data_IF_821479058295
#
_entry.id   IF_821479058295
#
_cell.length_a   1.000
_cell.length_b   1.000
_cell.length_c   1.000
_cell.angle_alpha   90.00
_cell.angle_beta   90.00
_cell.angle_gamma   90.00
#
_symmetry.space_group_name_H-M   'P 1'
#
loop_
_entity.id
_entity.type
_entity.pdbx_description
1 polymer ?
#
# COMPACT_ATOMS: atom_id res chain seq x y z
N UNK A 1 -8.69 46.88 -14.55
CA UNK A 1 -7.75 46.09 -15.43
C UNK A 1 -7.82 44.60 -14.97
N UNK A 2 -8.83 43.83 -15.14
CA UNK A 2 -9.26 42.63 -14.84
C UNK A 2 -8.36 41.22 -15.42
N UNK A 3 -6.94 40.52 -14.90
CA UNK A 3 -6.09 39.87 -15.36
C UNK A 3 -7.13 38.62 -16.66
N UNK A 4 -6.75 38.45 -17.96
CA UNK A 4 -7.29 37.39 -17.87
C UNK A 4 -7.65 36.19 -17.64
N UNK A 5 -8.49 35.34 -17.20
CA UNK A 5 -8.92 34.04 -16.55
C UNK A 5 -8.02 33.26 -17.58
N UNK A 6 -6.52 32.53 -17.32
CA UNK A 6 -6.25 31.11 -17.75
C UNK A 6 -7.32 29.92 -18.34
N UNK A 7 -7.34 29.62 -19.66
CA UNK A 7 -7.73 28.40 -20.30
C UNK A 7 -7.98 27.51 -19.68
N UNK A 8 -9.09 26.66 -18.92
CA UNK A 8 -8.91 25.41 -18.29
C UNK A 8 -8.01 24.40 -19.44
N UNK A 9 -8.18 24.61 -20.73
CA UNK A 9 -7.54 23.70 -21.76
C UNK A 9 -5.74 24.01 -21.31
N UNK A 10 -5.46 24.60 -20.97
CA UNK A 10 -3.99 24.70 -20.79
C UNK A 10 -3.32 23.39 -19.70
N UNK A 11 -4.17 22.62 -19.12
CA UNK A 11 -4.14 21.93 -18.28
C UNK A 11 -4.51 19.70 -18.44
N UNK A 12 -5.36 20.03 -20.27
CA UNK A 12 -5.20 18.83 -20.12
C UNK A 12 -4.00 18.23 -21.17
N UNK A 13 -3.24 16.99 -20.28
CA UNK A 13 -2.39 16.18 -21.34
C UNK A 13 -3.01 15.67 -22.53
N UNK A 14 -2.23 15.70 -23.73
CA UNK A 14 -2.23 15.24 -24.89
C UNK A 14 -1.87 13.54 -24.85
N UNK A 15 -2.07 12.77 -23.41
CA UNK A 15 -1.81 11.64 -23.24
C UNK A 15 -2.52 10.62 -23.90
N UNK A 16 -2.41 10.03 -24.74
CA UNK A 16 -3.25 9.09 -25.18
C UNK A 16 -3.15 8.20 -23.70
N UNK A 17 -4.42 7.95 -23.29
CA UNK A 17 -5.39 7.27 -22.21
C UNK A 17 -4.92 6.14 -21.71
N UNK A 18 -3.53 5.75 -21.20
CA UNK A 18 -2.94 4.54 -20.26
C UNK A 18 -4.13 3.88 -19.81
N UNK A 19 -4.43 2.84 -20.68
CA UNK A 19 -5.67 1.92 -19.71
C UNK A 19 -4.83 1.15 -18.72
N UNK A 20 -5.60 1.08 -17.11
CA UNK A 20 -5.80 0.25 -16.17
C UNK A 20 -5.14 -0.90 -16.72
N UNK A 21 -4.23 -1.70 -16.09
CA UNK A 21 -4.37 -3.14 -16.08
C UNK A 21 -3.93 -3.79 -14.62
N UNK A 22 -5.25 -4.60 -14.76
CA UNK A 22 -5.77 -5.47 -13.74
C UNK A 22 -4.53 -5.59 -12.75
N UNK A 23 -4.60 -5.97 -12.11
CA UNK A 23 -3.49 -6.13 -10.62
C UNK A 23 -3.97 -7.45 -9.79
N UNK A 24 -3.33 -8.56 -9.62
CA UNK A 24 -3.94 -9.52 -8.76
C UNK A 24 -2.28 -9.74 -7.43
N UNK A 25 -2.45 -9.54 -6.49
CA UNK A 25 -1.12 -9.92 -5.12
C UNK A 25 -0.79 -11.15 -5.72
N UNK A 26 0.24 -11.54 -5.55
CA UNK A 26 0.61 -12.63 -5.72
C UNK A 26 2.20 -12.75 -5.21
N UNK A 27 2.32 -13.11 -4.48
CA UNK A 27 3.08 -13.12 -2.99
C UNK A 27 3.71 -14.69 -3.04
N UNK A 28 5.03 -14.81 -3.89
CA UNK A 28 5.62 -16.19 -4.01
C UNK A 28 6.02 -17.08 -2.33
N UNK A 29 5.46 -18.17 -1.82
CA UNK A 29 5.42 -18.80 -1.08
C UNK A 29 7.40 -18.95 -0.53
N UNK A 30 8.39 -18.87 -1.58
CA UNK A 30 9.88 -18.56 -1.28
C UNK A 30 10.06 -17.20 -0.09
N UNK A 31 8.99 -15.95 -0.22
CA UNK A 31 9.08 -15.05 0.05
C UNK A 31 8.30 -15.41 1.30
N UNK A 32 7.17 -16.40 1.66
CA UNK A 32 6.79 -16.29 3.13
C UNK A 32 7.48 -17.07 3.86
N UNK A 33 8.16 -18.02 3.58
CA UNK A 33 9.24 -19.53 3.86
C UNK A 33 10.57 -18.33 4.54
N UNK A 34 11.07 -17.11 3.20
CA UNK A 34 11.91 -16.48 3.88
C UNK A 34 11.57 -15.18 4.86
N UNK A 35 10.56 -15.14 5.09
CA UNK A 35 9.97 -14.34 6.18
C UNK A 35 10.16 -15.70 7.58
N UNK A 36 9.54 -16.18 7.73
CA UNK A 36 9.56 -17.24 8.64
C UNK A 36 10.79 -17.34 9.24
N UNK A 37 11.59 -17.93 8.25
CA UNK A 37 12.81 -17.96 8.75
C UNK A 37 14.06 -17.04 9.17
N UNK A 38 13.68 -15.68 8.99
CA UNK A 38 14.43 -14.54 9.43
C UNK A 38 13.36 -14.30 11.19
N UNK A 39 12.28 -14.60 11.10
CA UNK A 39 11.65 -14.38 12.43
C UNK A 39 11.73 -15.24 13.87
N UNK A 40 12.27 -16.58 12.42
CA UNK A 40 12.86 -17.42 13.44
C UNK A 40 14.28 -16.88 14.31
N UNK A 41 15.21 -17.12 13.50
CA UNK A 41 16.94 -16.66 13.74
C UNK A 41 16.67 -15.23 14.18
N UNK A 42 15.89 -14.30 14.57
CA UNK A 42 15.86 -12.98 15.27
C UNK A 42 16.27 -12.97 16.20
N UNK A 43 17.33 -12.16 17.38
CA UNK A 43 18.07 -11.73 18.24
C UNK A 43 17.58 -10.53 18.88
N UNK A 44 16.70 -10.83 19.81
CA UNK A 44 16.23 -9.30 20.33
C UNK A 44 17.36 -8.84 21.63
N UNK A 45 17.30 -7.41 21.63
CA UNK A 45 17.86 -6.63 22.32
C UNK A 45 17.38 -6.81 23.78
N UNK A 46 18.17 -6.91 25.03
CA UNK A 46 17.75 -6.21 26.21
C UNK A 46 16.70 -4.78 26.47
N UNK A 47 15.91 -4.67 27.73
CA UNK A 47 15.09 -4.04 28.16
C UNK A 47 15.46 -3.56 29.48
N UNK A 48 15.30 -2.20 29.42
CA UNK A 48 15.64 -1.80 30.75
C UNK A 48 14.31 -2.03 31.83
N UNK A 49 14.32 -2.51 32.77
CA UNK A 49 13.15 -2.50 33.79
C UNK A 49 12.14 -1.45 33.84
N UNK A 50 11.04 -1.80 34.54
CA UNK A 50 10.08 -0.60 34.36
C UNK A 50 9.91 0.67 33.19
N UNK A 51 10.66 0.52 32.27
CA UNK A 51 10.79 1.41 30.85
C UNK A 51 9.63 1.77 30.38
N UNK A 52 8.42 0.56 30.61
CA UNK A 52 7.14 1.11 29.90
C UNK A 52 7.26 1.02 28.39
N UNK A 53 7.20 2.37 27.85
CA UNK A 53 6.44 3.03 26.34
C UNK A 53 7.76 3.92 26.37
N UNK A 54 8.18 4.25 26.81
CA UNK A 54 9.12 5.54 27.32
C UNK A 54 10.38 5.57 25.96
N UNK A 55 10.42 4.55 25.67
CA UNK A 55 11.77 4.22 24.70
C UNK A 55 11.46 3.44 23.84
N UNK A 56 10.40 3.66 23.22
CA UNK A 56 9.43 3.04 22.21
C UNK A 56 8.88 1.76 22.38
N UNK A 57 8.61 1.10 21.20
CA UNK A 57 7.81 -0.54 21.46
C UNK A 57 8.30 -1.61 22.56
N UNK A 58 7.85 -1.87 23.61
CA UNK A 58 8.01 -2.62 24.40
C UNK A 58 8.64 -4.16 23.89
N UNK A 59 9.79 -4.89 24.64
CA UNK A 59 10.14 -5.50 23.89
C UNK A 59 9.43 -6.83 23.74
N UNK A 60 8.52 -7.11 25.17
CA UNK A 60 7.05 -7.65 25.21
C UNK A 60 6.56 -8.05 23.91
N UNK A 61 6.12 -6.69 23.54
CA UNK A 61 5.03 -6.44 22.55
C UNK A 61 5.94 -6.95 20.81
N UNK A 62 6.98 -6.68 20.79
CA UNK A 62 8.10 -7.44 20.03
C UNK A 62 7.85 -8.77 19.90
N UNK A 63 8.06 -9.02 20.63
CA UNK A 63 7.95 -11.04 20.96
C UNK A 63 7.16 -11.53 20.54
N UNK A 64 5.96 -10.90 21.16
CA UNK A 64 4.70 -10.95 20.91
C UNK A 64 4.01 -11.01 19.53
N UNK A 65 4.43 -9.96 18.62
CA UNK A 65 3.98 -9.77 17.33
C UNK A 65 5.23 -11.11 16.31
N UNK A 66 6.75 -10.62 16.57
CA UNK A 66 7.10 -12.13 16.15
C UNK A 66 6.52 -13.33 16.12
N UNK A 67 6.11 -13.85 17.50
CA UNK A 67 5.75 -15.02 17.58
C UNK A 67 4.39 -15.31 16.20
N UNK A 68 3.46 -14.00 16.81
CA UNK A 68 2.35 -14.27 15.70
C UNK A 68 2.52 -14.40 14.22
N UNK A 69 3.65 -13.12 13.60
CA UNK A 69 4.00 -13.26 12.37
C UNK A 69 4.46 -14.42 12.20
N UNK A 70 5.41 -15.40 12.71
CA UNK A 70 5.97 -16.45 12.59
C UNK A 70 4.84 -17.64 12.54
N UNK A 71 3.78 -17.81 13.54
CA UNK A 71 2.65 -19.28 13.29
C UNK A 71 1.28 -18.63 13.47
N UNK A 72 1.21 -17.58 13.23
CA UNK A 72 -0.64 -17.29 13.86
C UNK A 72 -0.60 -16.31 12.64
N UNK A 73 -0.18 -15.67 11.94
CA UNK A 73 -0.77 -15.17 10.83
C UNK A 73 -0.44 -15.91 9.57
N UNK A 74 -2.06 -15.49 8.85
CA UNK A 74 -1.85 -16.41 7.23
C UNK A 74 -2.34 -15.10 6.23
N UNK A 75 -0.71 -15.08 5.83
CA UNK A 75 -0.81 -14.21 4.59
C UNK A 75 -1.45 -14.91 3.78
N UNK A 76 -1.61 -15.91 3.05
CA UNK A 76 -2.11 -16.43 2.05
C UNK A 76 -4.06 -16.45 1.88
N UNK A 77 -4.79 -16.50 3.31
CA UNK A 77 -5.73 -16.32 3.99
C UNK A 77 -5.95 -14.44 3.34
N UNK A 78 -5.09 -13.58 4.05
CA UNK A 78 -5.00 -12.12 3.57
C UNK A 78 -4.82 -11.86 2.48
N UNK A 79 -4.13 -12.19 1.29
CA UNK A 79 -4.07 -12.31 0.30
C UNK A 79 -4.86 -12.39 -1.16
N UNK A 80 -5.69 -13.70 -0.34
CA UNK A 80 -7.19 -13.95 -0.76
C UNK A 80 -8.46 -12.94 -0.64
N UNK A 81 -8.08 -12.67 0.78
CA UNK A 81 -9.49 -11.49 0.76
C UNK A 81 -9.13 -10.45 0.48
N UNK A 82 -7.91 -9.91 -0.06
CA UNK A 82 -7.55 -8.32 -0.92
C UNK A 82 -7.97 -8.60 -2.36
N UNK A 83 -7.52 -10.29 -2.54
CA UNK A 83 -7.63 -9.59 -4.32
C UNK A 83 -9.31 -10.33 -4.21
N UNK A 84 -10.19 -10.86 -3.54
CA UNK A 84 -11.57 -11.12 -3.63
C UNK A 84 -12.00 -9.67 -3.59
N UNK A 85 -11.68 -8.95 -2.38
CA UNK A 85 -12.78 -7.97 -2.01
C UNK A 85 -12.66 -6.67 -2.68
N UNK A 86 -11.21 -6.46 -3.26
CA UNK A 86 -11.06 -4.91 -4.20
C UNK A 86 -10.63 -5.05 -5.36
N UNK A 87 -11.26 -4.18 -6.08
CA UNK A 87 -10.43 -4.63 -7.75
C UNK A 87 -9.60 -3.73 -7.99
N UNK A 88 -8.32 -4.49 -8.25
CA UNK A 88 -6.93 -3.36 -8.07
C UNK A 88 -6.43 -3.43 -9.60
N UNK A 89 -5.83 -2.55 -9.73
CA UNK A 89 -5.73 -2.08 -11.42
C UNK A 89 -3.57 -2.14 -10.93
N UNK A 90 -2.67 -1.35 -12.23
CA UNK A 90 -2.34 -0.45 -12.20
C UNK A 90 -1.85 0.09 -13.32
N UNK A 91 -1.20 1.52 -13.08
CA UNK A 91 -0.85 1.95 -14.73
C UNK A 91 0.36 3.14 -14.84
N UNK A 92 0.88 2.80 -15.58
CA UNK A 92 1.89 4.12 -15.91
C UNK A 92 1.41 5.75 -15.76
N UNK A 93 1.65 6.69 -14.90
CA UNK A 93 1.57 8.12 -14.49
C UNK A 93 3.09 8.77 -14.76
N UNK A 94 2.91 9.76 -15.86
CA UNK A 94 4.27 10.50 -16.36
C UNK A 94 4.31 11.73 -15.16
N UNK A 95 5.28 11.76 -14.18
CA UNK A 95 5.03 12.83 -13.30
C UNK A 95 7.02 13.46 -13.78
N UNK A 96 6.29 14.64 -13.41
CA UNK A 96 7.22 15.60 -14.35
C UNK A 96 8.46 15.81 -13.23
N UNK A 97 9.55 15.97 -13.70
CA UNK A 97 11.06 15.67 -12.77
C UNK A 97 10.87 13.97 -12.62
N UNK A 98 10.16 13.42 -12.52
CA UNK A 98 10.43 12.13 -11.52
C UNK A 98 10.30 10.23 -13.05
N UNK A 99 10.09 11.08 -14.42
CA UNK A 99 9.83 10.62 -15.56
C UNK A 99 8.60 9.52 -15.35
N UNK A 100 8.20 8.10 -15.69
CA UNK A 100 7.00 7.40 -15.63
C UNK A 100 6.60 6.51 -14.14
N UNK A 101 6.42 6.38 -13.47
CA UNK A 101 5.56 5.83 -12.54
C UNK A 101 4.59 4.72 -12.61
N UNK A 102 4.62 3.41 -12.03
CA UNK A 102 3.83 2.22 -12.41
C UNK A 102 3.24 2.82 -11.23
N UNK A 103 2.00 3.12 -10.93
CA UNK A 103 1.27 4.06 -10.01
C UNK A 103 0.11 2.49 -9.29
N UNK A 104 0.26 1.60 -8.24
CA UNK A 104 -1.15 1.08 -7.88
C UNK A 104 -2.17 1.38 -7.17
N UNK A 105 -3.25 0.72 -7.69
CA UNK A 105 -4.89 1.37 -6.64
C UNK A 105 -5.62 0.94 -7.15
N UNK A 106 -6.74 0.69 -6.05
CA UNK A 106 -8.15 0.07 -5.86
C UNK A 106 -9.15 0.91 -6.56
N UNK A 107 -9.86 0.53 -7.56
CA UNK A 107 -11.03 1.51 -8.16
C UNK A 107 -12.15 0.86 -8.30
N UNK A 108 -13.27 1.01 -7.55
CA UNK A 108 -14.59 0.16 -7.37
C UNK A 108 -15.67 1.13 -7.86
N UNK A 109 -15.95 0.66 -8.95
CA UNK A 109 -16.73 1.73 -10.42
C UNK A 109 -18.46 1.61 -9.11
N UNK A 110 -18.92 2.57 -9.12
CA UNK A 110 -20.37 2.88 -8.73
C UNK A 110 -21.37 2.37 -9.86
N UNK A 111 -22.56 1.45 -9.59
CA UNK A 111 -23.41 1.60 -10.66
C UNK A 111 -24.16 2.44 -11.08
N UNK A 112 -23.93 3.98 -10.08
CA UNK A 112 -24.51 5.17 -10.14
C UNK A 112 -23.80 5.79 -11.70
N UNK A 113 -24.75 6.04 -12.85
CA UNK A 113 -24.08 6.89 -13.76
C UNK A 113 -23.34 8.44 -13.61
N UNK A 114 -23.90 9.08 -12.57
CA UNK A 114 -23.12 10.39 -11.89
C UNK A 114 -22.95 9.97 -10.43
N UNK A 115 -22.37 9.54 -10.55
CA UNK A 115 -21.30 9.12 -9.03
C UNK A 115 -20.07 10.36 -9.00
N UNK A 116 -20.17 10.84 -7.71
CA UNK A 116 -19.22 11.31 -7.38
C UNK A 116 -17.79 10.89 -7.04
N UNK A 117 -16.89 11.05 -7.78
CA UNK A 117 -15.63 10.11 -8.30
C UNK A 117 -14.91 10.94 -6.69
N UNK A 118 -14.66 10.06 -5.85
CA UNK A 118 -13.65 10.04 -5.05
C UNK A 118 -12.76 9.48 -4.58
N UNK A 119 -11.55 10.29 -4.46
CA UNK A 119 -9.96 9.96 -4.49
C UNK A 119 -9.60 9.90 -3.17
N UNK A 120 -9.73 8.61 -2.45
CA UNK A 120 -8.30 7.70 -0.93
C UNK A 120 -6.92 8.29 -1.40
N UNK A 121 -6.38 9.13 -0.55
CA UNK A 121 -5.21 8.57 -0.52
C UNK A 121 -4.49 8.70 0.93
N UNK A 122 -3.76 7.42 1.20
CA UNK A 122 -3.49 7.14 2.23
C UNK A 122 -1.91 8.23 2.29
N UNK A 123 -1.67 8.12 3.87
CA UNK A 123 -0.17 8.66 4.06
C UNK A 123 0.81 7.31 4.65
N UNK A 124 1.90 7.91 5.63
CA UNK A 124 2.79 7.33 6.13
C UNK A 124 2.08 6.85 7.80
N UNK A 125 2.24 5.63 8.37
CA UNK A 125 2.49 4.32 7.40
C UNK A 125 1.55 3.48 7.16
N UNK A 126 0.60 4.12 6.60
CA UNK A 126 -0.32 3.29 5.91
C UNK A 126 -0.10 2.17 4.73
#
# INVERSE_FOLDING_TARGET
MIPPILSLDSFLPTNTMASPTPFCIAVPDSKLELLKAKLDLVTFPDELEDSGQDYGAPLTDMKRLTKYWKSGFDWKKAEAMLNEGMPQYTMDVDVEGFGSLNVHYVHKLSERVNAIPLVFVHGWPG
#
